data_IF_578863328762
#
_entry.id   IF_578863328762
#
_cell.length_a   1.000
_cell.length_b   1.000
_cell.length_c   1.000
_cell.angle_alpha   90.00
_cell.angle_beta   90.00
_cell.angle_gamma   90.00
#
_symmetry.space_group_name_H-M   'P 1'
#
loop_
_entity.id
_entity.type
_entity.pdbx_description
1 polymer ?
#
# COMPACT_ATOMS: atom_id res chain seq x y z
N UNK A 1 -34.69 -72.98 14.62
CA UNK A 1 -33.98 -72.42 15.77
C UNK A 1 -32.99 -72.39 15.89
N UNK A 2 -32.29 -71.07 16.77
CA UNK A 2 -31.35 -70.24 16.79
C UNK A 2 -29.95 -71.46 17.25
N UNK A 3 -29.13 -70.57 17.08
CA UNK A 3 -27.52 -70.53 18.14
C UNK A 3 -26.36 -71.01 16.74
N UNK A 4 -25.85 -69.65 16.40
CA UNK A 4 -24.62 -69.22 17.19
C UNK A 4 -23.73 -70.00 17.54
N UNK A 5 -22.12 -69.98 17.01
CA UNK A 5 -20.61 -69.80 17.94
C UNK A 5 -19.82 -70.17 16.76
N UNK A 6 -18.82 -69.72 16.39
CA UNK A 6 -17.67 -69.02 17.14
C UNK A 6 -16.79 -70.15 16.93
N UNK A 7 -15.25 -70.55 15.99
CA UNK A 7 -14.38 -69.66 16.15
C UNK A 7 -13.30 -70.48 15.76
N UNK A 8 -12.49 -69.35 14.94
CA UNK A 8 -10.99 -68.79 14.53
C UNK A 8 -10.18 -69.94 14.62
N UNK A 9 -9.07 -69.79 12.70
CA UNK A 9 -8.02 -70.22 12.96
C UNK A 9 -7.32 -69.47 11.81
N UNK A 10 -6.83 -68.19 11.70
CA UNK A 10 -5.18 -67.91 11.59
C UNK A 10 -4.70 -68.27 10.55
N UNK A 11 -4.40 -67.19 9.80
CA UNK A 11 -3.39 -67.28 8.79
C UNK A 11 -2.78 -65.71 9.12
N UNK A 12 -1.15 -65.77 9.63
CA UNK A 12 -0.35 -64.81 9.51
C UNK A 12 0.46 -64.36 8.46
N UNK A 13 0.41 -62.90 8.46
CA UNK A 13 1.54 -61.94 7.99
C UNK A 13 2.19 -62.72 6.26
N UNK A 14 2.18 -61.63 5.70
CA UNK A 14 3.67 -60.65 5.55
C UNK A 14 2.90 -59.99 4.51
N UNK A 15 3.30 -58.74 4.42
CA UNK A 15 4.29 -57.66 3.72
C UNK A 15 4.37 -56.15 3.54
N UNK A 16 4.74 -55.53 4.40
CA UNK A 16 4.46 -53.99 4.44
C UNK A 16 5.36 -53.79 3.46
N UNK A 17 5.10 -53.45 2.17
CA UNK A 17 5.96 -52.42 1.42
C UNK A 17 5.58 -50.49 1.50
N UNK A 18 6.62 -49.94 2.47
CA UNK A 18 6.29 -48.84 2.59
C UNK A 18 6.67 -48.41 1.19
N UNK A 19 6.20 -47.35 0.42
CA UNK A 19 6.94 -46.08 -0.39
C UNK A 19 6.14 -45.22 -0.23
N UNK A 20 7.18 -44.25 0.01
CA UNK A 20 7.06 -43.12 -0.10
C UNK A 20 6.16 -42.01 -0.81
N UNK A 21 5.45 -41.55 0.15
CA UNK A 21 4.53 -40.56 -0.46
C UNK A 21 5.44 -38.81 -0.56
N UNK A 22 5.85 -38.55 -1.99
CA UNK A 22 6.56 -37.62 -1.85
C UNK A 22 5.47 -36.38 -2.64
N UNK A 23 5.91 -35.06 -2.22
CA UNK A 23 4.94 -34.15 -2.19
C UNK A 23 4.49 -33.63 -3.66
N UNK A 24 3.84 -33.34 -3.31
CA UNK A 24 2.89 -31.83 -3.94
C UNK A 24 3.50 -31.57 -4.99
N UNK A 25 3.25 -31.78 -6.23
CA UNK A 25 2.72 -30.83 -7.66
C UNK A 25 2.22 -29.52 -7.01
N UNK A 26 3.40 -28.25 -6.79
CA UNK A 26 3.27 -26.89 -6.71
C UNK A 26 3.26 -26.68 -8.22
N UNK A 27 2.26 -26.58 -9.23
CA UNK A 27 2.32 -26.20 -10.58
C UNK A 27 2.14 -24.86 -10.48
N UNK A 28 2.91 -24.03 -10.91
CA UNK A 28 3.10 -22.36 -10.89
C UNK A 28 1.68 -22.06 -11.49
N UNK A 29 0.70 -21.60 -10.65
CA UNK A 29 -0.05 -20.61 -11.04
C UNK A 29 0.51 -19.00 -11.64
N UNK A 30 0.41 -19.67 -12.71
CA UNK A 30 0.20 -18.28 -13.77
C UNK A 30 -0.38 -17.32 -13.16
N UNK A 31 0.03 -16.25 -12.65
CA UNK A 31 -0.59 -14.70 -12.56
C UNK A 31 -1.09 -14.92 -13.72
N UNK A 32 -3.05 -14.73 -13.54
CA UNK A 32 -4.00 -14.61 -14.96
C UNK A 32 -3.38 -12.83 -14.69
N UNK A 33 -3.51 -12.46 -16.35
CA UNK A 33 -2.87 -11.11 -16.67
C UNK A 33 -4.05 -10.59 -15.89
N UNK A 34 -3.68 -9.24 -15.68
CA UNK A 34 -5.20 -7.75 -14.56
C UNK A 34 -5.95 -7.86 -15.67
N UNK A 35 -7.16 -8.65 -14.99
CA UNK A 35 -8.42 -8.76 -15.22
C UNK A 35 -8.80 -7.15 -16.18
N UNK A 36 -8.90 -6.92 -17.80
CA UNK A 36 -9.11 -6.02 -18.04
C UNK A 36 -10.81 -5.11 -17.22
N UNK A 37 -10.16 -3.89 -17.12
CA UNK A 37 -11.31 -3.29 -15.58
C UNK A 37 -12.52 -3.19 -16.35
N UNK A 38 -13.64 -3.76 -16.25
CA UNK A 38 -14.51 -4.15 -16.99
C UNK A 38 -15.48 -2.46 -17.00
N UNK A 39 -15.75 -1.96 -18.19
CA UNK A 39 -15.33 -0.65 -18.46
C UNK A 39 -17.45 -0.48 -17.83
N UNK A 40 -17.45 0.25 -16.56
CA UNK A 40 -18.45 0.54 -16.20
C UNK A 40 -19.93 1.71 -16.40
N UNK A 41 -19.04 2.67 -16.42
CA UNK A 41 -19.42 3.58 -17.59
C UNK A 41 -18.30 4.49 -18.51
N UNK A 42 -18.40 5.33 -19.25
CA UNK A 42 -17.83 5.94 -19.90
C UNK A 42 -16.93 6.91 -19.19
N UNK A 43 -17.85 8.10 -18.34
CA UNK A 43 -17.22 9.09 -17.21
C UNK A 43 -15.74 8.32 -16.36
N UNK A 44 -16.61 7.39 -15.63
CA UNK A 44 -15.16 6.71 -15.14
C UNK A 44 -14.22 5.99 -15.64
N UNK A 45 -14.45 5.61 -16.70
CA UNK A 45 -13.72 5.33 -17.20
C UNK A 45 -12.51 6.17 -17.80
N UNK A 46 -13.08 6.92 -18.46
CA UNK A 46 -12.21 8.16 -18.52
C UNK A 46 -11.42 9.26 -17.55
N UNK A 47 -11.95 8.83 -16.75
CA UNK A 47 -11.51 9.11 -15.09
C UNK A 47 -10.27 8.73 -15.18
N UNK A 48 -10.05 7.20 -14.79
CA UNK A 48 -9.43 6.05 -14.71
C UNK A 48 -8.18 5.83 -15.67
N UNK A 49 -8.55 6.50 -17.17
CA UNK A 49 -7.96 6.35 -18.66
C UNK A 49 -6.83 7.44 -18.14
N UNK A 50 -6.87 8.54 -17.32
CA UNK A 50 -5.79 9.62 -16.87
C UNK A 50 -4.69 8.97 -16.38
N UNK A 51 -4.75 7.88 -15.25
CA UNK A 51 -3.94 7.04 -14.62
C UNK A 51 -2.68 6.47 -15.32
N UNK A 52 -1.27 6.69 -15.25
CA UNK A 52 -0.11 5.49 -15.44
C UNK A 52 -0.61 4.24 -14.61
N UNK A 53 -0.49 3.01 -15.11
CA UNK A 53 -0.12 1.62 -14.84
C UNK A 53 1.16 1.47 -13.44
N UNK A 54 0.73 1.49 -12.32
CA UNK A 54 2.10 1.19 -11.41
C UNK A 54 2.43 -0.28 -10.59
N UNK A 55 3.16 -1.30 -10.72
CA UNK A 55 3.23 -2.60 -9.87
C UNK A 55 3.63 -1.90 -8.16
N UNK A 56 3.60 -2.98 -7.86
CA UNK A 56 3.61 -3.39 -6.14
C UNK A 56 5.12 -3.76 -5.89
N UNK A 57 6.26 -3.98 -5.25
CA UNK A 57 6.01 -2.81 -4.30
C UNK A 57 6.25 -1.34 -4.76
N UNK A 58 5.63 -0.26 -4.40
CA UNK A 58 6.10 1.28 -4.52
C UNK A 58 6.08 2.38 -3.67
N UNK A 59 7.50 2.81 -3.54
CA UNK A 59 7.58 3.50 -3.10
C UNK A 59 7.83 5.11 -3.21
N UNK A 60 7.16 6.04 -2.35
CA UNK A 60 6.74 7.50 -2.84
C UNK A 60 7.82 8.17 -1.94
N UNK A 61 8.28 9.89 -2.74
CA UNK A 61 8.70 10.54 -1.61
C UNK A 61 8.29 11.78 -2.10
N UNK A 62 7.28 12.38 -1.64
CA UNK A 62 6.86 14.20 -1.57
C UNK A 62 7.43 15.08 -2.56
N UNK A 63 8.53 14.90 -1.97
CA UNK A 63 10.02 16.10 -1.97
C UNK A 63 10.44 15.89 -2.88
N UNK A 64 10.15 14.92 -3.73
CA UNK A 64 11.16 14.08 -4.72
C UNK A 64 11.11 15.00 -6.04
N UNK A 65 12.17 15.29 -6.57
CA UNK A 65 12.59 16.38 -7.79
C UNK A 65 11.31 15.63 -9.45
N UNK A 66 11.61 14.50 -9.37
CA UNK A 66 10.74 13.59 -9.97
C UNK A 66 9.16 13.48 -10.47
N UNK A 67 8.79 14.24 -8.87
CA UNK A 67 7.24 14.21 -8.98
C UNK A 67 7.02 15.59 -9.03
N UNK A 68 7.65 16.55 -8.97
CA UNK A 68 7.43 18.01 -9.73
C UNK A 68 6.54 18.34 -11.70
N UNK A 69 7.15 17.38 -12.30
CA UNK A 69 6.44 17.10 -13.49
C UNK A 69 5.39 16.64 -13.83
N UNK A 70 4.40 15.80 -12.88
CA UNK A 70 3.52 15.00 -12.72
C UNK A 70 2.08 15.64 -13.01
N UNK A 71 1.26 15.29 -14.42
CA UNK A 71 0.48 16.04 -14.88
C UNK A 71 -0.67 15.83 -13.94
N UNK A 72 -1.46 17.16 -13.49
CA UNK A 72 -2.62 17.38 -12.81
C UNK A 72 -4.16 16.92 -13.45
N UNK A 73 -4.69 16.25 -12.58
CA UNK A 73 -5.93 15.80 -13.20
C UNK A 73 -6.73 16.60 -13.74
N UNK A 74 -7.53 16.40 -14.93
CA UNK A 74 -8.71 16.82 -15.51
C UNK A 74 -9.74 16.97 -14.70
N UNK A 75 -9.90 18.33 -14.55
CA UNK A 75 -11.00 19.01 -13.50
C UNK A 75 -12.80 17.95 -13.87
N UNK A 76 -12.84 18.73 -15.48
CA UNK A 76 -13.91 18.17 -16.31
C UNK A 76 -13.82 16.48 -16.01
N UNK A 77 -12.97 15.62 -16.06
CA UNK A 77 -13.11 14.54 -16.07
C UNK A 77 -13.07 13.59 -14.49
N UNK A 78 -12.51 14.57 -13.33
CA UNK A 78 -12.45 14.19 -12.14
C UNK A 78 -13.00 14.79 -11.36
N UNK A 79 -14.04 15.66 -11.19
CA UNK A 79 -14.52 16.59 -10.46
C UNK A 79 -15.43 15.82 -9.57
N UNK A 80 -16.27 14.89 -9.98
CA UNK A 80 -16.72 13.78 -9.60
C UNK A 80 -16.48 12.85 -8.53
N UNK A 81 -15.29 12.46 -8.38
CA UNK A 81 -14.18 11.33 -8.16
C UNK A 81 -13.68 12.02 -7.00
N UNK A 82 -12.84 13.20 -6.98
CA UNK A 82 -12.09 14.26 -6.17
C UNK A 82 -12.48 15.59 -6.54
N UNK A 83 -12.69 15.80 -4.72
CA UNK A 83 -12.94 17.04 -4.49
C UNK A 83 -11.95 17.98 -4.76
N UNK A 84 -10.74 17.95 -4.23
CA UNK A 84 -9.66 18.41 -4.75
C UNK A 84 -8.72 18.49 -5.91
N UNK A 85 -9.47 17.77 -7.40
CA UNK A 85 -9.11 17.39 -8.43
C UNK A 85 -8.11 18.80 -9.10
N UNK A 86 -8.40 20.20 -8.91
CA UNK A 86 -7.73 20.87 -9.21
C UNK A 86 -6.28 21.56 -8.87
N UNK A 87 -5.95 20.62 -7.39
CA UNK A 87 -4.44 20.51 -6.50
C UNK A 87 -3.79 19.08 -6.33
N UNK A 88 -4.90 18.51 -7.39
CA UNK A 88 -4.04 17.06 -7.62
C UNK A 88 -3.67 16.33 -9.00
N UNK A 89 -2.19 15.75 -8.72
CA UNK A 89 -1.47 15.52 -9.95
C UNK A 89 -1.83 13.60 -9.64
N UNK A 90 -1.70 13.40 -10.54
CA UNK A 90 -1.77 11.88 -11.43
C UNK A 90 0.05 11.07 -10.66
N UNK A 91 -0.48 10.23 -10.29
CA UNK A 91 0.34 9.34 -9.68
C UNK A 91 0.80 7.88 -10.59
N UNK A 92 -0.56 7.24 -10.19
CA UNK A 92 -0.79 6.19 -10.86
C UNK A 92 -2.01 5.14 -10.34
N UNK A 93 -2.17 4.64 -11.02
CA UNK A 93 -3.10 3.06 -10.54
C UNK A 93 -2.35 1.96 -10.36
N UNK A 94 -2.52 1.01 -9.06
CA UNK A 94 -1.72 0.22 -8.33
C UNK A 94 -2.74 -1.03 -8.36
N UNK A 95 -2.44 -2.39 -8.65
CA UNK A 95 -3.18 -3.50 -8.47
C UNK A 95 -4.03 -3.39 -7.08
N UNK A 96 -5.18 -4.09 -7.12
CA UNK A 96 -6.11 -4.08 -6.02
C UNK A 96 -6.34 -5.41 -5.50
N UNK A 97 -6.26 -5.82 -4.32
CA UNK A 97 -6.69 -7.36 -3.33
C UNK A 97 -7.78 -7.60 -3.45
N UNK A 98 -9.00 -6.92 -4.44
CA UNK A 98 -10.16 -6.88 -4.51
C UNK A 98 -10.97 -6.67 -5.26
N UNK A 99 -12.20 -6.75 -5.30
CA UNK A 99 -13.44 -6.21 -7.08
C UNK A 99 -12.95 -4.69 -6.68
N UNK A 100 -12.31 -3.75 -6.40
CA UNK A 100 -12.48 -2.34 -6.48
C UNK A 100 -11.16 -1.64 -7.39
N UNK A 101 -10.73 -0.75 -7.76
CA UNK A 101 -9.96 0.32 -8.43
C UNK A 101 -9.43 1.15 -7.37
N UNK A 102 -8.00 0.94 -7.29
CA UNK A 102 -6.77 1.61 -6.45
C UNK A 102 -6.20 2.81 -6.93
N UNK A 103 -6.47 4.24 -6.71
CA UNK A 103 -5.68 5.04 -7.46
C UNK A 103 -4.86 5.52 -6.63
N UNK A 104 -3.98 6.23 -7.36
CA UNK A 104 -3.38 7.44 -5.78
C UNK A 104 -2.78 8.79 -6.85
N UNK A 105 -3.31 9.60 -5.72
CA UNK A 105 -3.05 11.20 -6.67
C UNK A 105 -2.18 12.39 -5.15
N UNK A 106 -1.71 13.56 -5.77
CA UNK A 106 -0.43 13.30 -5.21
C UNK A 106 -1.59 15.22 -5.15
N UNK A 107 -1.91 15.57 -3.74
CA UNK A 107 -2.31 16.67 -3.27
C UNK A 107 -0.75 17.75 -3.52
N UNK A 108 -1.17 19.03 -4.13
CA UNK A 108 -0.05 19.96 -3.45
C UNK A 108 -0.28 20.32 -2.46
N UNK A 109 1.11 20.43 -1.87
CA UNK A 109 1.16 21.29 -0.43
C UNK A 109 3.06 22.01 -0.30
N UNK A 110 3.74 22.17 0.48
CA UNK A 110 5.42 22.29 0.05
C UNK A 110 6.00 20.97 -0.13
N UNK A 111 5.25 19.82 0.40
CA UNK A 111 5.81 18.74 -0.33
C UNK A 111 4.38 17.55 -1.00
N UNK A 112 4.65 17.27 -2.38
CA UNK A 112 3.55 16.35 -2.64
C UNK A 112 3.03 15.43 -1.05
N UNK A 113 1.25 15.20 -1.14
CA UNK A 113 0.52 14.26 -0.50
C UNK A 113 0.25 13.45 -0.67
N UNK A 114 0.70 12.36 -0.68
CA UNK A 114 0.24 11.33 -1.42
C UNK A 114 -1.15 10.78 -0.84
N UNK A 115 -2.17 10.94 -1.65
CA UNK A 115 -3.71 10.34 -1.21
C UNK A 115 -4.06 9.09 -2.15
N UNK A 116 -4.11 8.19 -1.27
CA UNK A 116 -4.65 6.70 -1.51
C UNK A 116 -6.06 6.76 -2.16
N UNK A 117 -6.61 5.96 -3.09
CA UNK A 117 -7.81 6.28 -2.98
C UNK A 117 -8.17 4.94 -3.50
N UNK A 118 -10.19 4.50 -3.47
CA UNK A 118 -10.17 2.93 -3.39
C UNK A 118 -11.97 3.63 -4.58
N UNK A 119 -12.24 3.20 -5.17
CA UNK A 119 -13.39 2.78 -6.35
C UNK A 119 -14.03 1.50 -6.09
N UNK A 120 -15.55 1.37 -5.90
CA UNK A 120 -16.05 0.11 -6.59
C UNK A 120 -15.64 0.30 -8.49
N UNK A 121 -15.88 -0.99 -9.00
CA UNK A 121 -16.20 -0.80 -10.65
C UNK A 121 -17.01 0.40 -11.24
N UNK A 122 -18.18 0.14 -10.67
CA UNK A 122 -19.17 1.52 -10.90
C UNK A 122 -18.39 3.01 -10.50
N UNK A 123 -17.17 3.58 -10.08
CA UNK A 123 -16.81 4.71 -10.24
C UNK A 123 -17.36 5.02 -8.34
N UNK A 124 -18.15 4.61 -7.83
CA UNK A 124 -18.75 5.40 -6.21
C UNK A 124 -17.19 4.66 -5.70
N UNK A 125 -16.68 6.11 -5.19
CA UNK A 125 -15.45 6.07 -4.05
C UNK A 125 -15.91 5.06 -2.91
N UNK A 126 -14.86 4.35 -2.10
CA UNK A 126 -14.93 3.45 -1.22
C UNK A 126 -14.36 4.11 0.33
N UNK A 127 -13.50 4.59 -0.14
CA UNK A 127 -12.27 4.80 0.95
C UNK A 127 -11.25 6.36 0.03
N UNK A 128 -10.69 7.44 0.88
CA UNK A 128 -9.73 7.96 0.47
C UNK A 128 -9.00 8.33 1.54
N UNK A 129 -7.70 8.45 2.39
CA UNK A 129 -6.85 8.48 3.07
C UNK A 129 -5.24 9.44 2.58
N UNK A 130 -5.05 10.38 2.83
CA UNK A 130 -3.50 10.74 3.10
C UNK A 130 -2.50 9.53 3.45
N UNK A 131 -1.29 9.44 2.95
CA UNK A 131 -0.70 8.10 3.42
C UNK A 131 0.91 9.02 3.77
N UNK A 132 0.75 10.13 4.64
CA UNK A 132 1.29 10.79 4.97
C UNK A 132 1.62 10.93 6.46
N UNK A 133 2.64 11.71 7.05
CA UNK A 133 2.70 12.05 8.43
C UNK A 133 2.89 13.29 8.45
N UNK A 134 3.81 14.11 7.77
CA UNK A 134 3.31 15.80 7.69
C UNK A 134 4.27 16.37 8.56
N UNK A 135 5.19 15.77 8.93
CA UNK A 135 6.31 16.12 9.58
C UNK A 135 7.59 17.03 9.18
N UNK A 136 7.66 16.98 8.37
CA UNK A 136 8.92 17.28 7.42
C UNK A 136 8.42 18.44 6.89
N UNK A 137 9.32 19.50 7.04
CA UNK A 137 9.33 21.02 6.69
C UNK A 137 10.71 21.84 6.52
N UNK A 138 10.13 23.00 6.27
CA UNK A 138 12.01 23.67 6.24
C UNK A 138 12.03 24.42 7.70
N UNK A 139 13.00 24.29 8.73
CA UNK A 139 13.53 24.98 9.44
C UNK A 139 15.26 24.96 9.67
N UNK A 140 15.79 25.76 9.96
CA UNK A 140 16.92 25.72 10.52
C UNK A 140 17.54 24.76 11.91
N UNK A 141 18.86 23.88 11.49
CA UNK A 141 19.16 23.06 12.65
C UNK A 141 17.89 21.60 12.41
N UNK A 142 17.08 21.34 11.56
CA UNK A 142 15.85 20.38 11.46
C UNK A 142 16.20 19.80 10.06
N UNK A 143 16.51 18.32 9.95
CA UNK A 143 16.27 17.64 8.84
C UNK A 143 15.35 16.50 8.53
N UNK A 144 14.56 16.44 7.86
CA UNK A 144 13.41 15.11 7.72
C UNK A 144 13.59 14.90 6.40
N UNK A 145 13.31 13.27 6.63
CA UNK A 145 13.48 12.42 5.31
C UNK A 145 11.76 11.40 5.39
N UNK A 146 11.36 11.93 4.31
CA UNK A 146 9.73 11.19 4.23
C UNK A 146 10.43 9.73 3.32
N UNK A 147 9.65 8.99 4.09
CA UNK A 147 9.69 7.57 3.52
C UNK A 147 7.72 6.73 3.65
N UNK A 148 7.52 6.56 2.36
CA UNK A 148 6.07 6.45 2.15
C UNK A 148 6.19 4.91 1.01
N UNK A 149 5.44 3.77 1.45
CA UNK A 149 5.68 2.23 1.14
C UNK A 149 4.24 1.69 1.17
N UNK A 150 3.93 0.77 -0.37
CA UNK A 150 2.99 0.06 -0.20
C UNK A 150 3.59 -1.19 -0.89
N UNK A 151 3.71 -2.26 -0.11
CA UNK A 151 4.25 -3.69 -0.55
C UNK A 151 4.08 -4.35 -0.97
N UNK A 152 3.99 -5.53 -1.73
CA UNK A 152 3.38 -6.47 -2.52
C UNK A 152 2.07 -7.19 -2.06
N UNK A 153 2.02 -7.28 -0.39
CA UNK A 153 0.66 -8.01 0.41
C UNK A 153 0.23 -6.89 0.81
N UNK A 154 0.20 -5.53 0.04
CA UNK A 154 -0.64 -4.06 -0.14
C UNK A 154 -0.36 -3.65 1.82
N UNK A 155 0.34 -3.79 2.20
CA UNK A 155 0.77 -3.14 3.98
C UNK A 155 1.55 -1.72 3.39
N UNK A 156 1.13 -1.07 4.28
CA UNK A 156 1.30 0.81 4.06
C UNK A 156 1.98 0.96 4.96
N UNK A 157 3.45 1.29 4.82
CA UNK A 157 4.18 1.93 5.88
C UNK A 157 4.81 3.41 5.60
N UNK A 158 4.20 3.89 6.59
CA UNK A 158 4.73 5.81 6.65
C UNK A 158 5.66 5.93 7.73
N UNK A 159 6.58 6.93 7.22
CA UNK A 159 7.43 7.07 8.59
C UNK A 159 8.22 8.72 8.08
N UNK A 160 8.48 9.45 8.84
CA UNK A 160 9.26 10.86 8.96
C UNK A 160 10.37 10.35 9.75
N UNK A 161 11.48 10.58 9.60
CA UNK A 161 12.72 9.90 10.19
C UNK A 161 13.57 11.69 10.50
N UNK A 162 13.25 12.07 11.42
CA UNK A 162 13.47 13.47 11.78
C UNK A 162 14.76 13.70 12.51
N UNK A 163 15.48 14.65 12.27
CA UNK A 163 16.80 15.05 13.29
C UNK A 163 16.90 16.05 13.62
N UNK A 164 17.02 16.95 14.51
CA UNK A 164 17.18 18.43 14.97
C UNK A 164 18.22 18.44 15.88
N UNK A 165 18.69 19.29 15.88
CA UNK A 165 19.79 19.96 16.43
C UNK A 165 19.24 21.29 16.86
N UNK A 166 20.41 21.82 18.49
CA UNK A 166 20.43 23.22 18.82
C UNK A 166 21.06 23.79 17.83
N UNK A 167 20.65 25.37 17.79
CA UNK A 167 21.25 26.32 16.54
C UNK A 167 22.03 27.47 17.31
N UNK A 168 22.88 27.86 16.92
CA UNK A 168 23.71 28.92 17.31
C UNK A 168 22.99 29.88 16.72
N UNK A 169 23.34 31.50 16.87
CA UNK A 169 22.96 32.65 16.91
C UNK A 169 23.21 33.29 15.07
N UNK A 170 23.63 32.43 15.00
CA UNK A 170 23.90 32.39 13.06
C UNK A 170 23.07 31.54 12.32
N UNK A 171 22.37 30.34 13.20
CA UNK A 171 21.59 29.18 12.97
C UNK A 171 21.73 28.00 12.26
N UNK A 172 23.67 27.61 12.73
CA UNK A 172 24.13 26.68 12.59
C UNK A 172 23.76 25.55 13.62
N UNK A 173 23.96 24.68 13.46
CA UNK A 173 23.55 23.05 14.16
C UNK A 173 25.02 23.04 14.70
N UNK A 174 24.20 23.11 16.13
CA UNK A 174 25.64 23.07 17.49
C UNK A 174 26.12 21.54 17.11
N UNK A 175 27.02 20.97 16.91
CA UNK A 175 26.93 19.46 17.07
C UNK A 175 27.39 19.25 18.69
N UNK A 176 26.82 18.00 18.64
CA UNK A 176 26.61 17.28 20.18
C UNK A 176 25.16 17.27 20.66
N UNK A 177 24.42 18.06 19.62
CA UNK A 177 22.89 18.35 20.43
C UNK A 177 22.05 17.84 19.01
N UNK A 178 22.04 16.80 18.57
CA UNK A 178 21.42 16.37 17.69
C UNK A 178 20.22 14.93 18.46
N UNK A 179 19.13 15.30 17.99
CA UNK A 179 18.23 14.46 18.40
C UNK A 179 17.10 13.79 17.41
N UNK A 180 17.55 12.17 17.35
CA UNK A 180 16.99 11.77 16.08
C UNK A 180 15.65 11.20 16.82
N UNK A 181 14.56 10.98 15.60
CA UNK A 181 13.34 10.21 16.27
C UNK A 181 12.61 9.91 14.72
N UNK A 182 11.81 8.53 15.00
CA UNK A 182 11.15 8.58 13.61
C UNK A 182 9.47 8.63 14.41
N UNK A 183 8.31 9.26 13.84
CA UNK A 183 7.19 9.18 13.57
C UNK A 183 7.13 8.53 12.16
N UNK A 184 6.19 7.35 12.91
CA UNK A 184 5.77 6.27 12.03
C UNK A 184 4.13 5.86 12.12
N UNK A 185 3.86 5.36 11.18
CA UNK A 185 1.97 4.54 11.35
C UNK A 185 2.37 3.47 9.80
N UNK A 186 1.38 2.20 11.08
CA UNK A 186 1.37 1.26 9.51
C UNK A 186 -0.07 1.51 9.35
N UNK A 187 0.06 0.32 8.31
CA UNK A 187 -1.75 -0.01 7.87
C UNK A 187 -1.52 -1.41 6.60
N UNK A 188 -2.50 -1.19 6.27
CA UNK A 188 -3.40 -2.12 4.89
C UNK A 188 -4.53 -1.61 4.14
N UNK A 189 -4.66 -2.11 2.79
CA UNK A 189 -5.50 -1.84 2.03
C UNK A 189 -5.99 -3.16 1.80
N UNK A 190 -7.55 -3.03 2.29
CA UNK A 190 -8.64 -4.69 2.71
C UNK A 190 -8.90 -5.42 1.16
N UNK A 191 -9.07 -6.59 1.06
CA UNK A 191 -10.02 -6.90 0.18
C UNK A 191 -11.01 -6.11 -0.60
N UNK A 192 -11.62 -5.41 0.48
CA UNK A 192 -12.74 -4.67 0.51
C UNK A 192 -12.40 -2.86 -0.25
N UNK A 193 -11.16 -2.60 -0.05
CA UNK A 193 -11.15 -1.66 -0.57
C UNK A 193 -10.70 -0.58 0.43
N UNK A 194 -11.18 -1.03 2.16
CA UNK A 194 -10.85 0.32 2.93
C UNK A 194 -9.54 0.47 3.55
N UNK A 195 -8.94 1.23 3.58
CA UNK A 195 -7.47 1.55 4.07
C UNK A 195 -7.90 2.34 5.35
N UNK A 196 -7.22 0.84 6.18
CA UNK A 196 -6.53 0.69 7.55
C UNK A 196 -5.16 1.84 7.76
N UNK A 197 -5.14 2.62 8.67
CA UNK A 197 -4.08 3.28 8.85
C UNK A 197 -4.00 2.87 10.79
N UNK A 198 -3.29 2.70 11.49
CA UNK A 198 -2.94 2.66 12.99
C UNK A 198 -2.52 4.39 13.49
N UNK A 199 -2.25 4.48 14.67
CA UNK A 199 -2.25 5.71 15.01
C UNK A 199 -0.69 5.86 14.59
N UNK A 200 -0.34 7.10 14.29
CA UNK A 200 1.21 7.72 14.40
C UNK A 200 1.98 7.39 15.58
N UNK A 201 3.02 6.88 16.05
CA UNK A 201 3.63 5.81 16.57
C UNK A 201 4.87 6.70 16.62
N UNK A 202 6.15 7.65 17.57
CA UNK A 202 7.29 8.36 18.04
C UNK A 202 8.44 7.06 18.93
N UNK A 203 9.42 6.98 17.83
CA UNK A 203 10.49 6.32 18.65
C UNK A 203 11.54 7.35 18.49
N UNK A 204 12.17 7.51 19.86
CA UNK A 204 13.51 8.42 19.80
C UNK A 204 14.54 7.37 19.25
N UNK A 205 15.31 7.96 18.67
CA UNK A 205 16.73 6.78 18.41
C UNK A 205 17.86 6.81 19.53
N UNK A 206 18.00 8.45 19.20
CA UNK A 206 19.26 9.06 19.40
C UNK A 206 18.78 10.55 20.27
#
# INVERSE_FOLDING_TARGET
MKRILLIITLVLISSCKSENKNEKSLATERQEPISEIQKVNDQFQAFIDQFPTKTLPIKINGCADKILDLPKLDIKLSSEYSKDAEYEHIYGIIPSNGNYITTITLGEAECFVPILNTYKLNGKRIDSKPINIGYCGFDPCYECVENMTINSEYRIYVADTIKTSDCDDNFNSISGTEKIKVVYKEGKLTEKGIIELSKEIEKKIK
#
